data_IF_071758187008
#
_entry.id   IF_071758187008
#
_cell.length_a   1.000
_cell.length_b   1.000
_cell.length_c   1.000
_cell.angle_alpha   90.00
_cell.angle_beta   90.00
_cell.angle_gamma   90.00
#
_symmetry.space_group_name_H-M   'P 1'
#
loop_
_entity.id
_entity.type
_entity.pdbx_description
1 polymer ?
#
# COMPACT_ATOMS: atom_id res chain seq x y z
N UNK A 1 48.38 16.38 -50.15
CA UNK A 1 47.54 16.08 -48.60
C UNK A 1 46.96 15.46 -48.28
N UNK A 2 47.58 14.38 -47.22
CA UNK A 2 47.00 13.00 -47.07
C UNK A 2 46.09 13.47 -45.37
N UNK A 3 44.68 13.30 -45.57
CA UNK A 3 43.86 12.87 -44.41
C UNK A 3 44.12 11.97 -43.80
N UNK A 4 44.47 11.80 -42.57
CA UNK A 4 44.87 10.52 -41.66
C UNK A 4 43.22 10.00 -41.25
N UNK A 5 42.84 9.29 -41.31
CA UNK A 5 41.40 8.73 -40.71
C UNK A 5 41.64 8.22 -38.98
N UNK A 6 40.58 9.06 -38.58
CA UNK A 6 41.07 9.01 -37.07
C UNK A 6 40.22 7.76 -36.59
N UNK A 7 41.25 7.12 -35.94
CA UNK A 7 40.35 6.47 -34.80
C UNK A 7 39.39 6.49 -34.14
N UNK A 8 38.34 6.07 -34.23
CA UNK A 8 37.30 5.74 -33.44
C UNK A 8 37.60 5.51 -31.91
N UNK A 9 37.01 5.64 -31.15
CA UNK A 9 37.38 5.10 -29.69
C UNK A 9 36.97 3.54 -29.29
N UNK A 10 37.81 2.53 -29.12
CA UNK A 10 37.43 1.02 -28.88
C UNK A 10 36.18 0.78 -28.62
N UNK A 11 35.51 0.02 -28.78
CA UNK A 11 34.54 -0.73 -28.18
C UNK A 11 34.59 -0.83 -26.49
N UNK A 12 33.03 -0.70 -25.68
CA UNK A 12 33.49 -0.69 -24.40
C UNK A 12 32.96 -2.08 -23.82
N UNK A 13 34.06 -2.69 -23.66
CA UNK A 13 34.18 -4.47 -23.00
C UNK A 13 33.77 -4.55 -22.07
N UNK A 14 33.03 -2.84 -21.15
CA UNK A 14 32.29 -3.27 -19.53
C UNK A 14 31.02 -4.11 -19.73
N UNK A 15 31.28 -5.20 -18.69
CA UNK A 15 29.83 -5.78 -18.62
C UNK A 15 30.06 -7.62 -19.72
N UNK A 16 30.63 -8.14 -20.25
CA UNK A 16 31.22 -8.73 -20.63
C UNK A 16 31.41 -10.12 -20.38
N UNK A 17 31.56 -10.45 -18.96
CA UNK A 17 31.98 -11.02 -17.95
C UNK A 17 30.64 -11.77 -17.60
N UNK A 18 30.95 -12.92 -17.96
CA UNK A 18 29.95 -14.11 -17.80
C UNK A 18 29.41 -13.89 -16.29
N UNK A 19 28.64 -13.63 -15.79
CA UNK A 19 27.97 -13.88 -14.32
C UNK A 19 28.10 -15.20 -13.69
N UNK A 20 29.43 -15.83 -12.85
CA UNK A 20 29.32 -17.08 -12.50
C UNK A 20 28.02 -17.82 -11.99
N UNK A 21 26.71 -17.12 -11.99
CA UNK A 21 25.89 -17.53 -10.91
C UNK A 21 24.57 -17.81 -12.06
N UNK A 22 25.50 -17.57 -13.23
CA UNK A 22 24.20 -17.72 -15.39
C UNK A 22 24.08 -19.22 -14.49
N UNK A 23 22.75 -20.14 -14.56
CA UNK A 23 22.22 -21.45 -14.92
C UNK A 23 22.87 -21.56 -16.67
N UNK A 24 23.49 -22.88 -16.48
CA UNK A 24 23.62 -23.56 -18.59
C UNK A 24 22.14 -23.17 -19.13
N UNK A 25 22.56 -22.51 -20.39
CA UNK A 25 21.48 -22.93 -21.05
C UNK A 25 20.24 -24.34 -21.38
N UNK A 26 21.33 -25.17 -20.73
CA UNK A 26 20.43 -26.49 -21.02
C UNK A 26 19.64 -26.84 -19.13
N UNK A 27 19.88 -26.35 -19.09
CA UNK A 27 19.33 -25.96 -17.78
C UNK A 27 17.83 -25.32 -17.62
N UNK A 28 18.23 -24.17 -18.24
CA UNK A 28 17.18 -23.24 -18.63
C UNK A 28 15.86 -24.23 -19.36
N UNK A 29 16.33 -24.59 -20.48
CA UNK A 29 15.74 -25.14 -21.47
C UNK A 29 14.98 -26.53 -20.48
N UNK A 30 15.64 -27.23 -19.61
CA UNK A 30 14.88 -28.08 -18.78
C UNK A 30 13.70 -28.14 -18.21
N UNK A 31 13.99 -26.52 -17.48
CA UNK A 31 13.08 -26.26 -16.65
C UNK A 31 11.91 -25.80 -17.37
N UNK A 32 12.21 -24.79 -18.42
CA UNK A 32 11.11 -24.54 -19.63
C UNK A 32 10.01 -25.12 -20.13
N UNK A 33 10.75 -26.24 -20.88
CA UNK A 33 10.31 -27.46 -21.16
C UNK A 33 9.34 -28.40 -19.99
N UNK A 34 9.60 -28.46 -18.73
CA UNK A 34 8.69 -28.90 -17.51
C UNK A 34 7.67 -27.89 -17.71
N UNK A 35 7.90 -26.34 -17.63
CA UNK A 35 6.71 -25.78 -17.08
C UNK A 35 5.56 -25.85 -18.69
N UNK A 36 6.51 -25.75 -19.53
CA UNK A 36 5.55 -26.20 -21.06
C UNK A 36 4.53 -27.22 -20.95
N UNK A 37 4.87 -27.90 -20.45
CA UNK A 37 4.31 -29.37 -20.18
C UNK A 37 2.56 -29.45 -19.65
N UNK A 38 2.83 -28.64 -18.60
CA UNK A 38 1.55 -28.53 -18.17
C UNK A 38 0.35 -27.74 -19.35
N UNK A 39 -0.69 -28.09 -19.01
CA UNK A 39 -1.96 -27.66 -19.90
C UNK A 39 -2.18 -26.01 -19.39
N UNK A 40 -2.17 -25.52 -20.29
CA UNK A 40 -2.52 -24.31 -19.89
C UNK A 40 -3.88 -23.53 -20.88
N UNK A 41 -4.81 -23.10 -20.03
CA UNK A 41 -6.30 -23.14 -20.47
C UNK A 41 -6.61 -21.36 -20.23
N UNK A 42 -7.54 -20.70 -21.10
CA UNK A 42 -7.84 -19.38 -21.61
C UNK A 42 -8.94 -19.43 -20.77
N UNK A 43 -8.75 -18.18 -20.24
CA UNK A 43 -9.53 -17.09 -18.84
C UNK A 43 -11.18 -17.87 -19.64
N UNK A 44 -12.39 -18.29 -18.81
CA UNK A 44 -13.35 -18.31 -19.03
C UNK A 44 -14.32 -16.87 -19.89
N UNK A 45 -13.77 -15.96 -18.93
CA UNK A 45 -13.88 -14.97 -19.21
C UNK A 45 -13.87 -13.77 -20.20
N UNK A 46 -12.60 -14.36 -20.85
CA UNK A 46 -12.33 -13.38 -21.77
C UNK A 46 -11.68 -14.05 -23.40
N UNK A 47 -12.47 -15.00 -23.67
CA UNK A 47 -12.21 -16.15 -24.96
C UNK A 47 -12.11 -15.53 -26.01
N UNK A 48 -13.13 -14.51 -26.07
CA UNK A 48 -13.25 -13.74 -27.78
C UNK A 48 -12.13 -12.41 -27.62
N UNK A 49 -11.40 -12.00 -26.48
CA UNK A 49 -10.78 -10.64 -26.61
C UNK A 49 -9.60 -10.79 -26.30
N UNK A 50 -8.83 -11.77 -25.55
CA UNK A 50 -7.47 -12.23 -25.58
C UNK A 50 -6.94 -13.68 -25.31
N UNK A 51 -7.85 -14.45 -26.39
CA UNK A 51 -6.80 -16.01 -26.82
C UNK A 51 -5.36 -15.75 -26.77
N UNK A 52 -4.86 -14.57 -26.65
CA UNK A 52 -3.49 -15.20 -26.83
C UNK A 52 -2.81 -15.10 -25.06
N UNK A 53 -3.61 -15.00 -23.72
CA UNK A 53 -3.39 -14.90 -22.93
C UNK A 53 -4.02 -15.81 -21.95
N UNK A 54 -3.08 -17.15 -21.85
CA UNK A 54 -3.44 -18.53 -21.33
C UNK A 54 -2.82 -18.73 -19.84
N UNK A 55 -3.29 -19.30 -18.66
CA UNK A 55 -3.50 -19.67 -17.78
C UNK A 55 -3.33 -21.01 -17.14
N UNK A 56 -2.36 -21.34 -16.34
CA UNK A 56 -2.14 -22.40 -15.98
C UNK A 56 -3.47 -22.67 -15.00
N UNK A 57 -3.25 -23.87 -14.69
CA UNK A 57 -4.96 -24.62 -14.06
C UNK A 57 -4.52 -23.99 -12.14
N UNK A 58 -5.95 -23.59 -12.02
CA UNK A 58 -5.96 -22.91 -10.77
C UNK A 58 -5.73 -23.89 -9.27
N UNK A 59 -5.37 -25.46 -9.92
CA UNK A 59 -4.98 -26.24 -8.63
C UNK A 59 -3.82 -26.54 -8.54
N UNK A 60 -3.12 -25.76 -9.98
CA UNK A 60 -1.74 -26.45 -10.09
C UNK A 60 -0.48 -24.82 -9.41
N UNK A 61 0.28 -24.78 -8.54
CA UNK A 61 0.45 -24.02 -7.90
C UNK A 61 2.69 -24.28 -8.11
N UNK A 62 2.78 -23.19 -7.45
CA UNK A 62 4.27 -23.34 -8.01
C UNK A 62 5.33 -24.27 -7.13
N UNK A 63 4.72 -24.43 -5.95
CA UNK A 63 4.96 -25.64 -4.96
C UNK A 63 4.85 -26.69 -6.04
N UNK A 64 4.03 -27.11 -6.13
CA UNK A 64 2.97 -28.83 -7.10
C UNK A 64 4.04 -28.75 -8.47
N UNK A 65 3.90 -27.46 -8.95
CA UNK A 65 4.86 -28.07 -10.19
C UNK A 65 6.20 -28.38 -9.70
N UNK A 66 6.80 -27.73 -9.11
CA UNK A 66 8.28 -27.75 -8.46
C UNK A 66 8.69 -29.42 -8.25
N UNK A 67 7.49 -29.77 -7.23
CA UNK A 67 7.17 -31.34 -6.65
C UNK A 67 7.76 -31.92 -7.67
N UNK A 68 6.74 -31.76 -8.65
CA UNK A 68 6.42 -32.64 -9.69
C UNK A 68 8.14 -32.41 -10.84
N UNK A 69 8.35 -31.64 -10.71
CA UNK A 69 10.10 -31.23 -11.46
C UNK A 69 11.24 -31.87 -11.05
N UNK A 70 10.89 -32.29 -9.40
CA UNK A 70 12.02 -32.89 -8.47
C UNK A 70 11.89 -34.35 -8.86
N UNK A 71 10.44 -34.58 -9.24
CA UNK A 71 10.22 -36.20 -9.48
C UNK A 71 10.69 -36.66 -11.07
N UNK A 72 10.43 -35.62 -11.49
CA UNK A 72 11.31 -35.55 -12.96
C UNK A 72 12.62 -35.42 -13.18
N UNK A 73 12.88 -34.74 -12.24
CA UNK A 73 14.88 -34.71 -12.26
C UNK A 73 15.21 -35.81 -11.73
N UNK A 74 14.22 -36.87 -10.73
CA UNK A 74 15.13 -37.82 -9.94
C UNK A 74 15.03 -38.89 -11.05
N UNK A 75 13.61 -39.14 -12.05
CA UNK A 75 14.16 -40.08 -13.39
C UNK A 75 14.65 -40.00 -14.16
N UNK A 76 15.18 -38.75 -14.33
CA UNK A 76 16.38 -38.39 -15.28
C UNK A 76 17.85 -38.31 -14.75
N UNK A 77 18.05 -38.70 -13.95
CA UNK A 77 19.20 -38.78 -12.91
C UNK A 77 19.92 -37.30 -13.57
N UNK A 78 19.13 -36.00 -13.20
CA UNK A 78 19.64 -34.33 -12.91
C UNK A 78 19.57 -34.44 -11.89
N UNK A 79 20.29 -33.32 -11.49
CA UNK A 79 19.96 -32.11 -10.29
C UNK A 79 19.39 -31.28 -10.43
N UNK A 80 18.22 -31.43 -9.57
CA UNK A 80 17.03 -29.87 -9.64
C UNK A 80 17.49 -28.94 -9.86
N UNK A 81 17.41 -27.71 -10.31
CA UNK A 81 17.81 -26.47 -9.78
C UNK A 81 17.46 -26.29 -8.16
N UNK A 82 17.97 -25.26 -7.28
CA UNK A 82 17.86 -25.00 -6.24
C UNK A 82 16.94 -23.58 -6.59
N UNK A 83 15.40 -23.70 -5.55
CA UNK A 83 14.43 -22.99 -4.94
C UNK A 83 14.62 -21.98 -4.26
N UNK A 84 14.37 -20.85 -4.40
CA UNK A 84 14.36 -19.74 -3.29
C UNK A 84 13.08 -18.84 -3.96
N UNK A 85 12.22 -18.91 -3.19
CA UNK A 85 10.62 -18.18 -3.36
C UNK A 85 10.78 -17.42 -1.91
N UNK A 86 10.63 -16.48 -1.82
CA UNK A 86 10.26 -15.61 -0.73
C UNK A 86 9.16 -14.50 -1.48
N UNK A 87 8.18 -13.90 -0.77
CA UNK A 87 7.16 -13.07 -0.82
C UNK A 87 7.55 -11.77 -0.01
N UNK A 88 7.53 -10.63 -0.46
CA UNK A 88 7.99 -9.53 0.26
C UNK A 88 6.64 -8.27 -0.07
N UNK A 89 6.14 -8.03 1.07
CA UNK A 89 4.77 -7.13 1.14
C UNK A 89 4.92 -6.42 1.63
N UNK A 90 4.58 -4.84 1.99
CA UNK A 90 4.49 -3.89 2.25
C UNK A 90 2.93 -4.15 2.83
N UNK A 91 2.26 -3.68 4.24
CA UNK A 91 0.72 -3.70 4.87
C UNK A 91 0.43 -2.17 4.42
N UNK A 92 -0.81 -1.84 4.62
CA UNK A 92 -1.42 -0.64 4.44
C UNK A 92 -0.61 -0.22 5.88
N UNK A 93 -0.36 1.12 5.88
CA UNK A 93 -0.07 1.85 6.75
C UNK A 93 -1.47 1.95 8.02
N UNK A 94 -1.25 1.65 9.18
CA UNK A 94 -2.21 1.56 10.00
C UNK A 94 -2.34 3.21 10.99
N UNK A 95 -2.90 3.72 11.24
CA UNK A 95 -3.51 5.03 12.14
C UNK A 95 -2.88 4.25 13.35
N UNK A 96 -1.95 4.49 13.83
CA UNK A 96 -2.06 3.96 15.43
C UNK A 96 -1.49 5.30 16.78
N UNK A 97 -1.88 5.03 17.59
CA UNK A 97 -3.41 4.08 18.23
C UNK A 97 -4.62 4.37 17.90
N UNK A 98 -5.16 3.71 17.93
CA UNK A 98 -6.61 3.59 17.60
C UNK A 98 -6.93 4.75 18.94
N UNK A 99 -7.73 5.74 18.27
CA UNK A 99 -7.70 6.93 19.91
C UNK A 99 -9.64 7.07 19.80
N UNK A 100 -10.33 6.76 20.94
CA UNK A 100 -11.30 7.04 21.11
C UNK A 100 -11.90 8.50 22.06
N UNK A 101 -10.53 9.33 21.61
CA UNK A 101 -10.86 10.69 21.96
C UNK A 101 -10.49 11.71 21.10
N UNK A 102 -11.70 12.87 21.60
CA UNK A 102 -11.38 13.93 20.45
C UNK A 102 -10.73 15.01 20.57
N UNK A 103 -9.75 14.65 21.41
CA UNK A 103 -8.58 15.77 21.24
C UNK A 103 -7.22 15.31 20.72
N UNK A 104 -6.90 13.61 20.39
CA UNK A 104 -6.07 13.38 19.51
C UNK A 104 -6.70 13.36 18.15
N UNK A 105 -8.11 13.33 17.92
CA UNK A 105 -7.66 13.90 16.15
C UNK A 105 -7.66 15.22 15.34
N UNK A 106 -6.95 15.97 16.48
CA UNK A 106 -6.04 17.43 16.27
C UNK A 106 -5.04 17.15 16.62
N UNK A 107 -3.94 15.82 16.77
CA UNK A 107 -2.87 15.43 16.92
C UNK A 107 -2.20 15.09 16.08
N UNK A 108 -0.88 14.80 15.20
CA UNK A 108 -0.29 14.18 14.21
C UNK A 108 -0.65 12.80 14.45
N UNK A 109 -1.25 12.28 13.24
CA UNK A 109 -1.05 10.64 13.53
C UNK A 109 0.04 9.97 13.38
N UNK A 110 0.54 9.02 14.07
CA UNK A 110 1.50 8.05 14.06
C UNK A 110 1.10 6.91 13.09
N UNK A 111 1.76 5.98 12.40
CA UNK A 111 1.63 5.40 11.42
C UNK A 111 2.44 4.34 11.44
N UNK A 112 2.01 3.33 11.74
CA UNK A 112 3.01 1.86 11.93
C UNK A 112 2.97 1.25 10.29
N UNK A 113 4.34 0.87 10.34
CA UNK A 113 4.18 0.35 8.95
C UNK A 113 4.94 -0.82 8.81
N UNK A 114 4.32 -2.48 8.17
CA UNK A 114 4.71 -3.65 8.52
C UNK A 114 5.18 -3.99 7.31
N UNK A 115 6.37 -4.08 7.37
CA UNK A 115 7.01 -5.41 6.03
C UNK A 115 7.30 -6.73 6.35
N UNK A 116 7.01 -7.52 6.06
CA UNK A 116 6.84 -9.18 5.81
C UNK A 116 7.73 -9.13 4.53
N UNK A 117 8.10 -10.25 5.21
CA UNK A 117 8.80 -11.57 4.31
C UNK A 117 8.74 -12.16 4.34
N UNK A 118 8.08 -13.25 3.26
CA UNK A 118 7.97 -14.58 3.62
C UNK A 118 8.75 -15.75 2.99
N UNK A 119 9.58 -16.54 3.51
CA UNK A 119 10.40 -17.61 2.60
C UNK A 119 9.09 -18.76 2.46
N UNK A 120 8.48 -18.93 1.23
CA UNK A 120 7.67 -19.73 0.92
C UNK A 120 7.86 -21.34 0.63
N UNK A 121 9.11 -21.73 0.40
CA UNK A 121 10.09 -22.74 0.70
C UNK A 121 9.76 -23.60 2.34
N UNK A 122 10.47 -22.82 3.24
CA UNK A 122 9.97 -23.28 4.68
C UNK A 122 8.98 -22.82 5.62
N UNK A 123 8.10 -21.94 4.55
CA UNK A 123 7.10 -21.44 5.18
C UNK A 123 6.97 -20.59 6.69
N UNK A 124 8.02 -19.23 6.65
CA UNK A 124 8.53 -18.56 7.50
C UNK A 124 8.09 -17.73 7.55
N UNK A 125 7.63 -16.63 8.37
CA UNK A 125 7.37 -15.67 7.97
C UNK A 125 8.15 -14.35 8.71
N UNK A 126 8.96 -12.57 8.47
CA UNK A 126 9.58 -12.28 9.11
C UNK A 126 8.65 -11.07 8.90
N UNK A 127 8.45 -10.41 9.93
CA UNK A 127 7.98 -9.16 9.77
C UNK A 127 8.75 -8.25 10.72
N UNK A 128 9.28 -7.52 10.00
CA UNK A 128 9.09 -5.97 10.68
C UNK A 128 8.37 -4.84 9.93
N UNK A 129 8.41 -4.38 11.94
CA UNK A 129 7.13 -3.52 12.25
C UNK A 129 8.11 -2.18 12.52
N UNK A 130 8.14 -1.25 11.83
CA UNK A 130 8.30 0.08 12.55
C UNK A 130 7.86 1.88 12.55
N UNK A 131 7.26 2.66 13.51
CA UNK A 131 6.77 3.36 13.84
C UNK A 131 7.81 4.57 12.67
N UNK A 132 6.95 5.36 11.39
CA UNK A 132 7.80 6.09 11.26
C UNK A 132 6.58 7.75 11.09
N UNK A 133 7.54 8.51 11.46
CA UNK A 133 6.96 10.05 10.93
C UNK A 133 6.69 10.30 9.46
N UNK A 134 5.46 10.94 9.53
CA UNK A 134 5.36 11.21 7.82
C UNK A 134 6.53 12.64 7.41
N UNK A 135 7.06 12.30 6.43
CA UNK A 135 7.93 12.88 5.70
C UNK A 135 7.08 13.96 4.70
N UNK A 136 6.88 15.21 5.15
CA UNK A 136 6.25 16.18 3.59
C UNK A 136 6.90 16.47 3.11
N UNK A 137 6.21 15.89 1.74
CA UNK A 137 7.68 16.00 0.71
C UNK A 137 6.92 17.82 0.37
N UNK A 138 7.68 18.51 0.10
CA UNK A 138 7.03 20.13 -0.11
C UNK A 138 7.11 20.14 -2.07
N UNK A 139 6.08 19.95 -2.36
CA UNK A 139 6.10 20.01 -3.83
C UNK A 139 6.29 21.68 -4.21
N UNK A 140 6.24 22.32 -3.78
CA UNK A 140 6.45 23.99 -4.40
C UNK A 140 8.43 23.86 -4.40
N UNK A 141 8.24 24.89 -5.54
CA UNK A 141 9.69 25.46 -5.59
C UNK A 141 10.98 25.74 -4.62
N UNK A 142 11.69 24.92 -4.21
CA UNK A 142 12.68 24.75 -3.47
C UNK A 142 13.21 26.80 -3.57
N UNK A 143 12.69 27.57 -2.49
CA UNK A 143 13.51 28.72 -2.37
C UNK A 143 14.93 28.82 -1.58
N UNK A 144 15.54 29.40 -1.64
CA UNK A 144 16.93 29.34 -0.85
C UNK A 144 16.10 29.76 0.52
N UNK A 145 16.62 29.30 1.81
CA UNK A 145 16.25 30.06 2.95
C UNK A 145 16.16 28.31 3.88
N UNK A 146 15.24 28.11 5.22
CA UNK A 146 15.16 27.44 5.90
C UNK A 146 13.74 26.78 5.71
N UNK A 147 13.55 25.60 5.73
CA UNK A 147 12.49 24.53 5.30
C UNK A 147 11.18 25.51 6.31
N UNK A 148 10.11 25.83 5.74
CA UNK A 148 8.90 25.97 6.56
C UNK A 148 8.54 24.60 7.40
N UNK A 149 8.69 24.90 8.73
CA UNK A 149 8.23 24.10 10.26
C UNK A 149 6.79 24.36 10.22
N UNK A 150 6.30 23.31 9.57
CA UNK A 150 4.40 23.80 9.88
C UNK A 150 3.79 23.79 11.19
N UNK A 151 4.39 22.93 11.91
CA UNK A 151 4.59 23.06 13.31
C UNK A 151 4.34 24.20 14.40
N UNK A 152 5.25 25.43 13.75
CA UNK A 152 5.38 26.37 14.47
C UNK A 152 4.00 28.10 13.51
N UNK A 153 3.20 27.11 12.47
CA UNK A 153 2.30 28.17 12.32
C UNK A 153 1.21 28.45 13.06
N UNK A 154 1.06 29.55 13.64
CA UNK A 154 0.01 29.67 14.02
C UNK A 154 -1.55 30.20 13.41
N UNK A 155 -2.42 29.31 13.64
CA UNK A 155 -3.53 28.67 13.16
C UNK A 155 -4.51 29.30 13.85
N UNK A 156 -5.07 30.23 12.94
CA UNK A 156 -6.20 31.13 13.33
C UNK A 156 -7.73 29.66 13.84
N UNK A 157 -8.36 30.11 14.67
CA UNK A 157 -9.44 29.36 15.68
C UNK A 157 -10.72 29.51 13.69
N UNK A 158 -10.91 28.39 13.00
CA UNK A 158 -11.58 28.37 12.11
C UNK A 158 -13.17 28.81 12.35
N UNK A 159 -13.85 28.53 13.65
CA UNK A 159 -14.66 29.51 13.77
C UNK A 159 -14.78 29.55 15.49
N UNK A 160 -15.08 31.15 16.15
CA UNK A 160 -15.16 31.82 17.46
C UNK A 160 -16.00 30.54 18.17
N UNK A 161 -16.91 30.08 17.79
CA UNK A 161 -18.01 29.14 18.76
C UNK A 161 -18.94 27.91 18.32
N UNK A 162 -19.32 27.43 18.69
CA UNK A 162 -20.28 26.23 18.29
C UNK A 162 -20.66 26.46 17.72
N UNK A 163 -20.70 25.79 16.62
CA UNK A 163 -21.29 25.70 15.06
C UNK A 163 -22.87 25.20 15.34
N UNK A 164 -24.23 25.97 15.03
CA UNK A 164 -25.22 25.51 14.86
C UNK A 164 -25.75 24.33 14.14
N UNK A 165 -26.76 23.42 14.07
CA UNK A 165 -26.62 22.25 13.63
C UNK A 165 -28.21 22.60 12.93
N UNK A 166 -28.55 22.03 11.76
CA UNK A 166 -30.28 22.08 10.68
C UNK A 166 -31.01 21.53 11.70
N UNK A 167 -32.42 21.82 11.71
CA UNK A 167 -33.03 20.75 12.62
C UNK A 167 -33.53 19.60 12.07
N UNK A 168 -33.52 19.12 10.79
CA UNK A 168 -33.32 18.11 10.33
C UNK A 168 -32.42 17.08 11.33
N UNK A 169 -31.38 17.58 11.36
CA UNK A 169 -30.08 16.99 11.54
C UNK A 169 -30.81 16.61 13.37
N UNK A 170 -31.05 17.54 13.92
CA UNK A 170 -31.05 17.70 15.33
C UNK A 170 -32.12 16.32 15.88
N UNK A 171 -33.59 16.20 14.75
CA UNK A 171 -34.21 15.34 14.66
C UNK A 171 -34.02 13.82 14.58
N UNK A 172 -32.79 14.20 14.03
CA UNK A 172 -32.33 12.72 13.14
C UNK A 172 -31.55 12.02 14.69
N UNK A 173 -30.83 12.73 14.86
CA UNK A 173 -29.82 12.76 16.35
C UNK A 173 -30.68 12.35 17.34
N UNK A 174 -31.91 12.50 17.91
CA UNK A 174 -32.97 12.56 18.96
C UNK A 174 -33.60 10.75 18.36
N UNK A 175 -33.70 10.82 17.27
CA UNK A 175 -34.44 9.70 16.88
C UNK A 175 -33.84 8.27 17.02
N UNK A 176 -32.52 8.93 16.96
CA UNK A 176 -31.23 7.70 17.33
C UNK A 176 -31.12 7.38 19.05
N UNK A 177 -31.37 8.44 19.91
CA UNK A 177 -31.43 8.31 21.63
C UNK A 177 -31.66 6.98 21.81
N UNK A 178 -32.45 6.24 20.82
CA UNK A 178 -32.41 5.30 21.68
C UNK A 178 -31.84 3.75 21.65
N UNK A 179 -30.72 4.27 20.77
CA UNK A 179 -29.33 3.27 20.34
C UNK A 179 -28.17 3.82 21.49
N UNK A 180 -28.64 4.68 21.99
CA UNK A 180 -27.34 5.62 22.87
C UNK A 180 -27.44 5.09 23.91
N UNK A 181 -26.35 5.15 24.85
CA UNK A 181 -26.20 5.02 26.64
C UNK A 181 -26.98 6.64 27.19
N UNK A 182 -27.89 6.44 27.80
CA UNK A 182 -28.72 7.57 28.67
C UNK A 182 -27.66 8.81 29.21
N UNK A 183 -26.54 8.08 29.21
CA UNK A 183 -25.77 9.28 29.22
C UNK A 183 -25.07 10.05 28.62
N UNK A 184 -25.34 10.07 27.50
CA UNK A 184 -25.19 10.99 26.46
C UNK A 184 -26.49 11.72 25.91
N UNK A 185 -27.55 11.39 26.59
CA UNK A 185 -28.56 11.91 25.51
C UNK A 185 -28.87 14.04 26.16
N UNK A 186 -28.44 13.99 27.45
CA UNK A 186 -27.99 15.99 27.74
C UNK A 186 -27.11 16.34 26.45
N UNK A 187 -26.34 15.63 26.22
CA UNK A 187 -24.94 16.37 25.05
C UNK A 187 -26.23 16.98 23.84
N UNK A 188 -27.09 15.82 23.20
CA UNK A 188 -27.79 15.67 22.15
C UNK A 188 -28.77 17.03 22.09
N UNK A 189 -29.39 16.57 22.90
CA UNK A 189 -30.67 17.51 23.83
C UNK A 189 -30.42 18.99 23.59
N UNK A 190 -29.40 19.50 24.40
CA UNK A 190 -28.61 20.69 24.34
C UNK A 190 -28.32 21.06 23.38
N UNK A 191 -28.11 20.43 21.39
CA UNK A 191 -27.44 21.03 20.66
C UNK A 191 -27.83 22.14 20.11
N UNK A 192 -27.48 23.78 20.03
CA UNK A 192 -28.10 24.47 19.20
C UNK A 192 -28.52 24.48 17.86
N UNK A 193 -29.69 24.69 17.14
CA UNK A 193 -30.55 24.83 15.69
C UNK A 193 -30.47 25.93 14.95
N UNK A 194 -29.91 26.40 13.61
CA UNK A 194 -29.72 27.31 13.52
C UNK A 194 -31.44 28.02 13.49
N UNK A 195 -32.35 27.89 13.53
CA UNK A 195 -33.46 28.50 14.36
C UNK A 195 -33.94 29.14 15.03
N UNK A 196 -32.63 28.53 16.68
CA UNK A 196 -32.81 29.00 17.80
C UNK A 196 -31.89 30.28 18.06
N UNK A 197 -31.50 30.46 16.85
CA UNK A 197 -30.27 31.88 17.06
C UNK A 197 -30.66 32.93 16.82
N UNK A 198 -31.87 33.37 16.98
CA UNK A 198 -33.06 34.46 16.70
C UNK A 198 -33.19 35.05 17.52
N UNK A 199 -32.95 34.57 18.98
CA UNK A 199 -33.81 35.06 20.45
C UNK A 199 -32.86 35.47 21.39
N UNK A 200 -31.85 35.61 21.31
CA UNK A 200 -30.92 35.96 22.65
C UNK A 200 -30.43 37.27 22.30
N UNK A 201 -31.31 38.39 21.88
CA UNK A 201 -30.43 39.51 21.79
C UNK A 201 -31.96 40.94 21.86
N UNK A 202 -32.48 39.93 22.90
CA UNK A 202 -33.50 41.23 23.57
C UNK A 202 -33.17 41.33 25.52
N UNK A 203 -32.60 42.14 25.20
CA UNK A 203 -31.71 42.57 26.65
C UNK A 203 -31.78 44.31 27.07
N UNK A 204 -32.75 44.43 27.08
CA UNK A 204 -33.35 45.95 27.93
C UNK A 204 -32.56 46.58 28.32
N UNK A 205 -32.06 47.67 27.57
CA UNK A 205 -31.99 49.45 28.20
C UNK A 205 -33.06 50.22 28.14
N UNK A 206 -33.15 50.37 29.18
CA UNK A 206 -34.00 51.52 29.25
C UNK A 206 -33.27 52.67 29.10
#
# INVERSE_FOLDING_TARGET
MKHAEGKCAGNDDRGEAPNPRKLSDDIINNVCEHIQSFPANVSHYTREHNSARKYLNENLNIRKMYMLYKEKCSELNIQPVKEYVCSIGLQKALPFPILNVSDAYYKRNMYCYNFGIHDLRENIGFFYVWDAEFNTLNIRRARHGRPLQLKNIEQENLYPSVRPISAAKKKDMLDLLKFIPPIHHTFFQQLKTIETVEDDDKSSNE
#
